data_IF_129874462516
#
_entry.id   IF_129874462516
#
_cell.length_a   1.000
_cell.length_b   1.000
_cell.length_c   1.000
_cell.angle_alpha   90.00
_cell.angle_beta   90.00
_cell.angle_gamma   90.00
#
_symmetry.space_group_name_H-M   'P 1'
#
loop_
_entity.id
_entity.type
_entity.pdbx_description
1 polymer ?
#
# COMPACT_ATOMS: atom_id res chain seq x y z
N UNK A 1 -0.42 52.35 18.19
CA UNK A 1 0.68 51.07 18.53
C UNK A 1 0.18 50.06 19.35
N UNK A 2 0.40 48.89 18.69
CA UNK A 2 0.02 47.45 19.56
C UNK A 2 -1.20 47.34 19.17
N UNK A 3 -1.67 45.84 18.81
CA UNK A 3 -1.06 44.83 18.28
C UNK A 3 -1.85 43.80 18.03
N UNK A 4 -2.26 43.37 16.93
CA UNK A 4 -3.36 42.17 16.71
C UNK A 4 -2.60 41.03 16.82
N UNK A 5 -3.13 40.14 17.80
CA UNK A 5 -2.74 38.91 18.07
C UNK A 5 -3.88 38.69 18.18
N UNK A 6 -3.36 37.50 16.32
CA UNK A 6 -4.53 36.48 16.32
C UNK A 6 -4.67 35.19 16.94
N UNK A 7 -5.69 35.35 17.12
CA UNK A 7 -6.78 34.13 17.96
C UNK A 7 -6.07 32.70 17.13
N UNK A 8 -5.22 32.11 17.51
CA UNK A 8 -5.22 30.72 16.53
C UNK A 8 -6.14 29.66 17.27
N UNK A 9 -7.14 29.33 16.11
CA UNK A 9 -8.92 29.19 16.04
C UNK A 9 -8.72 27.39 16.68
N UNK A 10 -9.01 27.61 18.56
CA UNK A 10 -9.14 25.96 18.83
C UNK A 10 -10.00 24.91 18.42
N UNK A 11 -10.89 25.50 17.35
CA UNK A 11 -12.31 24.73 16.99
C UNK A 11 -11.88 23.88 15.14
N UNK A 12 -10.41 24.44 14.50
CA UNK A 12 -10.25 24.15 12.91
C UNK A 12 -9.44 22.78 12.91
N UNK A 13 -8.77 22.03 14.16
CA UNK A 13 -8.45 20.98 14.12
C UNK A 13 -9.46 19.66 14.60
N UNK A 14 -10.49 19.93 14.60
CA UNK A 14 -11.81 19.33 15.32
C UNK A 14 -12.29 18.69 14.12
N UNK A 15 -12.53 20.02 13.54
CA UNK A 15 -13.39 20.00 12.35
C UNK A 15 -12.54 19.24 11.14
N UNK A 16 -11.59 19.70 11.48
CA UNK A 16 -11.29 19.01 10.33
C UNK A 16 -11.01 17.77 10.30
N UNK A 17 -10.32 16.97 11.45
CA UNK A 17 -10.53 15.66 12.12
C UNK A 17 -12.09 14.66 11.59
N UNK A 18 -13.08 15.72 12.08
CA UNK A 18 -14.25 14.87 11.67
C UNK A 18 -14.53 14.97 10.47
N UNK A 19 -14.24 16.26 9.47
CA UNK A 19 -14.33 15.78 7.96
C UNK A 19 -13.28 14.68 7.28
N UNK A 20 -12.57 14.72 7.88
CA UNK A 20 -11.47 13.16 7.09
C UNK A 20 -12.19 12.04 7.48
N UNK A 21 -12.96 11.86 9.53
CA UNK A 21 -13.59 10.62 9.71
C UNK A 21 -14.47 10.51 8.48
N UNK A 22 -15.81 11.46 8.74
CA UNK A 22 -16.75 11.24 7.43
C UNK A 22 -16.33 10.89 6.33
N UNK A 23 -15.16 11.56 5.61
CA UNK A 23 -14.70 11.19 3.63
C UNK A 23 -14.32 9.89 3.79
N UNK A 24 -13.38 8.76 4.83
CA UNK A 24 -12.78 8.22 5.60
C UNK A 24 -14.20 6.79 5.53
N UNK A 25 -15.11 6.96 6.00
CA UNK A 25 -16.45 6.40 6.35
C UNK A 25 -17.01 6.02 5.34
N UNK A 26 -17.40 7.20 4.33
CA UNK A 26 -17.77 6.34 3.11
C UNK A 26 -17.26 5.89 2.07
N UNK A 27 -16.00 5.83 2.14
CA UNK A 27 -14.90 4.85 1.90
C UNK A 27 -14.49 3.62 2.29
N UNK A 28 -15.16 3.69 3.37
CA UNK A 28 -15.03 2.03 4.33
C UNK A 28 -16.00 1.25 3.71
N UNK A 29 -16.70 1.66 2.99
CA UNK A 29 -18.05 0.67 2.52
C UNK A 29 -17.51 -0.05 1.16
N UNK A 30 -16.06 0.33 0.57
CA UNK A 30 -15.72 -0.13 -0.50
C UNK A 30 -14.67 -1.11 -0.38
N UNK A 31 -14.54 -2.29 -1.18
CA UNK A 31 -13.62 -2.95 -0.90
C UNK A 31 -12.00 -2.68 -0.78
N UNK A 32 -11.11 -3.66 0.02
CA UNK A 32 -9.79 -2.75 -0.52
C UNK A 32 -8.90 -2.77 -1.40
N UNK A 33 -8.86 -3.91 -1.82
CA UNK A 33 -8.73 -4.70 -3.08
C UNK A 33 -9.88 -5.52 -3.52
N UNK A 34 -10.68 -5.34 -5.01
CA UNK A 34 -11.38 -5.54 -5.42
C UNK A 34 -11.13 -7.04 -6.37
N UNK A 35 -11.61 -8.10 -6.48
CA UNK A 35 -11.67 -9.11 -7.64
C UNK A 35 -11.17 -8.19 -9.05
N UNK A 36 -10.51 -9.11 -9.93
CA UNK A 36 -10.57 -8.85 -11.19
C UNK A 36 -11.64 -8.27 -12.07
N UNK A 37 -11.56 -7.16 -12.31
CA UNK A 37 -12.59 -6.50 -13.23
C UNK A 37 -12.31 -6.45 -14.36
N UNK A 38 -13.53 -6.59 -15.66
CA UNK A 38 -12.84 -6.34 -17.30
C UNK A 38 -13.00 -4.92 -17.33
N UNK A 39 -11.84 -4.52 -17.86
CA UNK A 39 -11.11 -3.41 -18.40
C UNK A 39 -12.33 -2.46 -19.05
N UNK A 40 -13.54 -3.14 -19.95
CA UNK A 40 -14.66 -2.00 -19.96
C UNK A 40 -15.45 -1.31 -18.81
N UNK A 41 -14.90 -1.63 -17.79
CA UNK A 41 -15.65 -0.93 -16.37
C UNK A 41 -14.91 0.67 -16.26
N UNK A 42 -14.21 0.42 -16.68
CA UNK A 42 -13.25 2.26 -17.03
C UNK A 42 -13.71 2.43 -18.37
N UNK A 43 -14.66 2.59 -19.06
CA UNK A 43 -15.22 2.84 -20.27
C UNK A 43 -16.71 3.64 -19.55
N UNK A 44 -17.37 3.53 -18.78
CA UNK A 44 -18.45 3.90 -17.95
C UNK A 44 -17.90 5.28 -17.38
N UNK A 45 -16.40 4.91 -16.33
CA UNK A 45 -15.85 6.16 -15.81
C UNK A 45 -14.98 7.03 -16.82
N UNK A 46 -14.93 7.01 -17.94
CA UNK A 46 -14.51 8.00 -18.66
C UNK A 46 -15.37 8.32 -20.01
N UNK A 47 -16.67 7.64 -19.76
CA UNK A 47 -17.93 8.85 -20.77
C UNK A 47 -17.51 9.98 -20.33
N UNK A 48 -17.88 10.20 -21.58
CA UNK A 48 -17.37 11.62 -22.41
C UNK A 48 -16.07 12.20 -22.47
N UNK A 49 -14.85 11.70 -22.25
CA UNK A 49 -13.32 11.78 -22.26
C UNK A 49 -13.12 10.95 -23.23
N UNK A 50 -13.02 11.76 -24.47
CA UNK A 50 -12.18 10.66 -25.78
C UNK A 50 -11.22 10.57 -25.90
N UNK A 51 -9.64 11.25 -25.01
CA UNK A 51 -8.70 11.11 -24.75
C UNK A 51 -8.05 10.29 -24.22
N UNK A 52 -9.00 9.58 -22.64
CA UNK A 52 -8.80 8.62 -21.82
C UNK A 52 -9.72 7.52 -22.96
N UNK A 53 -10.80 7.69 -23.41
CA UNK A 53 -11.37 6.52 -23.83
C UNK A 53 -10.24 5.81 -25.08
N UNK A 54 -9.18 6.66 -25.65
CA UNK A 54 -8.46 6.49 -27.12
C UNK A 54 -6.98 5.74 -26.10
N UNK A 55 -6.83 5.98 -25.32
CA UNK A 55 -5.70 5.34 -24.07
C UNK A 55 -6.24 3.99 -23.69
N UNK A 56 -7.56 4.21 -23.23
CA UNK A 56 -8.15 2.81 -22.91
C UNK A 56 -8.29 1.84 -23.73
N UNK A 57 -8.43 2.42 -25.15
CA UNK A 57 -8.24 1.26 -25.65
C UNK A 57 -7.02 0.74 -26.22
N UNK A 58 -5.73 1.49 -26.06
CA UNK A 58 -4.34 0.96 -26.01
C UNK A 58 -4.13 -0.43 -24.86
N UNK A 59 -4.73 0.52 -23.78
CA UNK A 59 -4.46 -0.67 -22.39
C UNK A 59 -5.16 -2.14 -22.84
N UNK A 60 -6.70 -2.16 -23.46
CA UNK A 60 -7.18 -3.14 -23.78
C UNK A 60 -6.55 -4.25 -24.36
N UNK A 61 -5.58 -3.96 -25.07
CA UNK A 61 -4.62 -4.50 -26.08
C UNK A 61 -3.74 -5.36 -25.19
N UNK A 62 -3.26 -4.48 -23.69
CA UNK A 62 -1.67 -5.12 -23.14
C UNK A 62 -2.78 -5.69 -22.05
N UNK A 63 -2.94 -5.54 -21.47
CA UNK A 63 -3.86 -6.07 -20.15
C UNK A 63 -5.61 -6.66 -19.83
N UNK A 64 -5.39 -7.71 -19.00
CA UNK A 64 -6.79 -8.36 -19.68
C UNK A 64 -7.87 -7.80 -18.55
N UNK A 65 -7.68 -7.30 -17.68
CA UNK A 65 -8.31 -6.79 -16.69
C UNK A 65 -7.84 -5.78 -15.37
N UNK A 66 -8.72 -5.52 -14.62
CA UNK A 66 -8.06 -4.33 -13.57
C UNK A 66 -8.71 -4.72 -12.05
N UNK A 67 -7.92 -4.50 -11.33
CA UNK A 67 -8.21 -4.49 -9.45
C UNK A 67 -8.20 -3.36 -9.18
N UNK A 68 -9.60 -2.80 -8.82
CA UNK A 68 -9.38 -1.05 -8.09
C UNK A 68 -9.20 -1.68 -7.10
N UNK A 69 -8.61 -0.61 -6.06
CA UNK A 69 -8.08 -0.48 -4.81
C UNK A 69 -9.01 0.83 -4.33
N UNK A 70 -9.20 1.16 -2.85
CA UNK A 70 -9.53 1.49 -2.22
C UNK A 70 -8.98 3.26 -2.56
N UNK A 71 -9.02 4.21 -2.44
CA UNK A 71 -8.30 5.37 -2.34
C UNK A 71 -8.54 6.21 -0.74
N UNK A 72 -7.46 5.54 0.04
CA UNK A 72 -7.09 6.05 1.34
C UNK A 72 -6.10 6.09 1.64
N UNK A 73 -5.23 6.61 0.52
CA UNK A 73 -3.94 7.19 0.50
C UNK A 73 -2.77 6.10 1.20
N UNK A 74 -3.58 4.38 0.87
CA UNK A 74 -2.43 3.16 1.11
C UNK A 74 -2.59 3.13 0.00
N UNK A 75 -3.02 3.20 -1.37
CA UNK A 75 -3.40 2.38 -2.20
C UNK A 75 -2.06 1.78 -3.48
N UNK A 76 -1.16 3.07 -3.33
CA UNK A 76 0.49 2.48 -3.85
C UNK A 76 0.83 1.01 -3.02
N UNK A 77 1.18 1.55 -1.46
CA UNK A 77 1.86 -0.28 -0.79
C UNK A 77 0.69 -1.16 -1.05
N UNK A 78 -0.61 -1.06 -1.07
CA UNK A 78 -1.45 -1.86 -1.23
C UNK A 78 -1.41 -2.71 -2.40
N UNK A 79 -1.67 -2.37 -3.09
CA UNK A 79 -1.34 -2.29 -4.98
C UNK A 79 -0.10 -3.64 -5.01
N UNK A 80 0.86 -2.40 -4.88
CA UNK A 80 2.53 -3.09 -4.75
C UNK A 80 2.28 -4.83 -4.03
N UNK A 81 2.12 -4.43 -2.58
CA UNK A 81 2.15 -5.56 -2.14
C UNK A 81 1.08 -6.62 -2.51
N UNK A 82 0.23 -6.87 -2.64
CA UNK A 82 -0.44 -7.23 -3.43
C UNK A 82 -0.27 -8.12 -4.41
N UNK A 83 0.58 -7.23 -5.63
CA UNK A 83 0.49 -7.50 -6.99
C UNK A 83 2.29 -8.49 -7.03
N UNK A 84 2.81 -8.53 -5.53
CA UNK A 84 4.00 -9.29 -5.19
C UNK A 84 4.27 -10.37 -4.94
N UNK A 85 3.11 -10.40 -3.99
CA UNK A 85 2.76 -11.66 -3.90
C UNK A 85 2.25 -12.89 -4.37
N UNK A 86 1.17 -12.26 -5.23
CA UNK A 86 0.79 -12.91 -5.91
C UNK A 86 1.29 -13.33 -7.13
N UNK A 87 2.38 -12.60 -7.87
CA UNK A 87 3.02 -12.93 -8.52
C UNK A 87 4.52 -13.36 -7.75
N UNK A 88 5.11 -13.94 -6.56
CA UNK A 88 5.69 -15.28 -5.90
C UNK A 88 4.74 -16.43 -5.67
N UNK A 89 3.31 -16.33 -5.19
CA UNK A 89 2.76 -17.24 -5.65
C UNK A 89 2.33 -18.15 -6.87
N UNK A 90 1.90 -17.12 -7.82
CA UNK A 90 1.75 -17.74 -8.80
C UNK A 90 2.87 -18.43 -9.59
N UNK A 91 3.90 -18.06 -9.67
CA UNK A 91 4.98 -18.14 -10.03
C UNK A 91 5.79 -19.43 -9.65
N UNK A 92 5.49 -19.69 -8.28
CA UNK A 92 5.95 -20.83 -7.44
C UNK A 92 7.32 -20.34 -6.90
N UNK A 93 7.65 -18.69 -7.16
CA UNK A 93 8.97 -18.01 -7.03
C UNK A 93 9.79 -18.36 -5.28
N UNK A 94 9.53 -19.55 -5.12
CA UNK A 94 10.54 -19.71 -3.16
C UNK A 94 11.58 -18.97 -3.80
N UNK A 95 12.53 -19.46 -4.55
CA UNK A 95 13.95 -18.44 -4.07
C UNK A 95 13.85 -16.97 -4.29
N UNK A 96 12.98 -16.47 -4.69
CA UNK A 96 12.96 -14.80 -4.61
C UNK A 96 11.94 -14.74 -3.65
N UNK A 97 11.20 -15.20 -3.00
CA UNK A 97 10.57 -14.83 -1.81
C UNK A 97 11.36 -15.35 -0.72
N UNK A 98 12.77 -15.99 -1.12
CA UNK A 98 13.84 -16.27 0.13
C UNK A 98 14.77 -14.46 0.12
N UNK A 99 15.01 -14.65 -1.33
CA UNK A 99 15.73 -13.17 -1.22
C UNK A 99 15.08 -12.04 -0.78
N UNK A 100 14.02 -11.81 -0.90
CA UNK A 100 12.84 -10.79 -0.39
C UNK A 100 12.67 -10.54 0.95
N UNK A 101 12.26 -11.62 1.75
CA UNK A 101 12.37 -11.76 3.17
C UNK A 101 13.94 -11.64 3.46
N UNK A 102 14.90 -11.79 2.72
CA UNK A 102 16.15 -11.24 3.24
C UNK A 102 16.52 -10.03 3.18
N UNK A 103 16.01 -9.21 2.51
CA UNK A 103 15.79 -7.51 2.15
C UNK A 103 15.33 -6.81 3.85
N UNK A 104 14.17 -7.86 3.75
CA UNK A 104 12.80 -7.14 5.13
C UNK A 104 13.77 -7.33 6.19
N UNK A 105 14.88 -8.21 6.44
CA UNK A 105 15.74 -9.02 8.12
C UNK A 105 16.25 -7.48 7.93
N UNK A 106 17.22 -7.41 6.86
CA UNK A 106 18.15 -6.26 6.95
C UNK A 106 17.65 -4.77 7.18
N UNK A 107 16.48 -4.59 6.89
CA UNK A 107 15.33 -3.46 6.76
C UNK A 107 15.18 -3.16 8.27
N UNK A 108 14.79 -4.31 8.92
CA UNK A 108 14.90 -4.67 10.50
C UNK A 108 15.64 -4.29 10.72
N UNK A 109 16.59 -4.75 10.84
CA UNK A 109 18.04 -4.31 11.23
C UNK A 109 18.60 -3.21 11.75
N UNK A 110 18.38 -2.40 9.88
CA UNK A 110 18.78 -0.96 9.68
C UNK A 110 17.67 -0.29 10.48
N UNK A 111 16.34 -0.67 10.71
CA UNK A 111 15.35 0.56 11.72
C UNK A 111 15.91 0.75 13.16
N UNK A 112 15.86 -0.64 13.59
CA UNK A 112 16.43 -0.41 15.35
C UNK A 112 17.86 -0.21 15.15
N UNK A 113 19.04 -0.28 13.86
CA UNK A 113 20.26 0.48 14.44
C UNK A 113 20.20 2.16 14.14
N UNK A 114 18.86 2.48 13.03
CA UNK A 114 18.55 4.09 13.41
C UNK A 114 17.71 4.65 14.52
N UNK A 115 17.65 4.18 15.43
CA UNK A 115 16.93 4.42 16.51
C UNK A 115 15.19 3.76 16.98
N UNK A 116 14.62 3.09 15.90
CA UNK A 116 13.14 3.06 15.86
C UNK A 116 13.03 1.84 17.09
N UNK A 117 12.02 1.78 18.00
CA UNK A 117 11.63 0.65 19.11
C UNK A 117 11.48 -0.55 18.53
N UNK A 118 12.49 -1.56 18.94
CA UNK A 118 12.86 -3.06 18.40
C UNK A 118 11.51 -3.70 18.44
N UNK A 119 10.69 -3.86 19.71
CA UNK A 119 9.90 -4.82 19.41
C UNK A 119 8.54 -4.10 18.71
N UNK A 120 8.67 -3.14 18.15
CA UNK A 120 7.40 -2.61 17.27
C UNK A 120 8.09 -2.79 15.96
N UNK A 121 8.90 -2.71 15.44
CA UNK A 121 9.47 -3.21 14.69
C UNK A 121 9.81 -4.47 13.89
N UNK A 122 9.46 -5.44 15.04
CA UNK A 122 10.03 -6.45 14.78
C UNK A 122 8.50 -7.22 14.68
N UNK A 123 7.85 -6.90 15.68
CA UNK A 123 6.25 -7.37 15.23
C UNK A 123 5.60 -6.84 13.42
N UNK A 124 5.62 -5.65 13.31
CA UNK A 124 5.62 -5.29 12.00
C UNK A 124 6.14 -6.17 10.76
N UNK A 125 7.44 -6.40 11.10
CA UNK A 125 8.34 -7.98 9.86
C UNK A 125 8.15 -9.31 10.27
N UNK A 126 7.62 -9.51 11.44
CA UNK A 126 7.30 -10.80 11.81
C UNK A 126 5.78 -11.41 10.96
N UNK A 127 4.86 -10.19 11.23
CA UNK A 127 3.63 -10.41 10.65
C UNK A 127 3.94 -10.37 9.21
N UNK A 128 5.34 -9.49 8.29
CA UNK A 128 4.99 -9.47 6.91
C UNK A 128 5.78 -10.92 6.62
N UNK A 129 6.91 -11.38 7.20
CA UNK A 129 7.66 -12.38 6.34
C UNK A 129 6.44 -13.51 6.67
N UNK A 130 6.44 -13.93 7.97
CA UNK A 130 5.04 -14.85 7.94
C UNK A 130 3.86 -15.20 6.92
N UNK A 131 3.96 -14.14 6.11
CA UNK A 131 2.86 -13.78 4.84
C UNK A 131 3.00 -14.20 4.05
N UNK A 132 4.26 -13.60 3.97
CA UNK A 132 5.08 -14.30 2.35
C UNK A 132 5.48 -15.91 2.32
N UNK A 133 6.23 -16.27 3.22
CA UNK A 133 5.88 -17.80 4.03
C UNK A 133 4.44 -18.52 3.45
N UNK A 134 3.40 -18.03 4.30
CA UNK A 134 2.36 -17.95 4.11
C UNK A 134 1.68 -18.65 2.96
N UNK A 135 2.55 -17.69 1.37
CA UNK A 135 1.67 -17.78 0.07
C UNK A 135 2.98 -18.76 -0.51
N UNK A 136 4.28 -18.82 -0.18
CA UNK A 136 5.15 -19.10 -0.79
C UNK A 136 5.82 -20.50 -0.39
N UNK A 137 5.82 -20.86 0.94
CA UNK A 137 6.07 -22.28 1.25
C UNK A 137 4.60 -23.11 1.79
N UNK A 138 3.55 -21.93 2.49
CA UNK A 138 2.58 -23.44 2.61
C UNK A 138 1.68 -23.06 2.05
N UNK A 139 1.32 -23.34 0.66
CA UNK A 139 0.68 -22.87 -0.79
C UNK A 139 -0.75 -22.28 -0.49
N UNK A 140 -0.98 -21.18 0.31
CA UNK A 140 -1.90 -20.59 0.35
C UNK A 140 -2.34 -20.49 -1.07
N UNK A 141 -3.72 -19.79 -1.12
CA UNK A 141 -4.49 -19.85 -1.95
C UNK A 141 -4.21 -18.40 -2.53
N UNK A 142 -5.18 -18.45 -3.84
CA UNK A 142 -5.12 -16.59 -4.32
C UNK A 142 -6.62 -16.22 -3.95
N UNK A 143 -7.61 -16.52 -3.48
CA UNK A 143 -8.57 -16.38 -2.73
C UNK A 143 -8.56 -15.67 -0.94
N UNK A 144 -7.20 -16.68 -0.93
CA UNK A 144 -6.64 -16.52 1.08
C UNK A 144 -6.30 -15.21 0.63
N UNK A 145 -5.22 -15.27 -0.74
CA UNK A 145 -4.38 -13.33 -0.64
C UNK A 145 -5.22 -12.63 -0.57
N UNK A 146 -6.41 -12.88 -1.51
CA UNK A 146 -7.41 -11.47 -1.48
C UNK A 146 -8.27 -11.18 -0.15
N UNK A 147 -8.67 -12.56 0.75
CA UNK A 147 -9.03 -12.42 1.68
C UNK A 147 -8.26 -11.29 3.07
N UNK A 148 -7.44 -12.00 3.11
CA UNK A 148 -6.09 -10.98 3.69
C UNK A 148 -6.25 -9.89 3.84
N UNK A 149 -6.12 -9.27 2.11
CA UNK A 149 -5.67 -7.99 1.90
C UNK A 149 -6.98 -7.45 1.82
N UNK A 150 -8.12 -7.73 2.09
CA UNK A 150 -9.16 -7.37 2.33
C UNK A 150 -10.11 -6.98 3.77
N UNK A 151 -9.02 -7.95 4.76
CA UNK A 151 -9.20 -7.62 6.32
C UNK A 151 -8.47 -6.28 6.20
N UNK A 152 -8.78 -5.12 7.21
CA UNK A 152 -8.11 -3.62 7.44
C UNK A 152 -7.38 -3.61 7.93
N UNK A 153 -7.47 -4.46 9.40
CA UNK A 153 -6.00 -4.57 10.48
C UNK A 153 -5.13 -5.50 9.70
N UNK A 154 -5.00 -6.60 8.92
CA UNK A 154 -4.01 -7.48 8.37
C UNK A 154 -3.78 -6.79 6.77
N UNK A 155 -4.41 -5.71 6.18
CA UNK A 155 -3.80 -4.85 5.03
C UNK A 155 -3.10 -3.82 5.59
N UNK A 156 -3.44 -3.25 6.49
CA UNK A 156 -3.03 -2.37 7.02
C UNK A 156 -1.38 -2.36 7.70
N UNK A 157 -1.32 -3.54 8.39
CA UNK A 157 -0.39 -4.00 8.96
C UNK A 157 1.07 -3.91 7.73
N UNK A 158 0.05 -4.76 6.38
CA UNK A 158 1.31 -4.44 5.69
C UNK A 158 1.80 -3.27 5.26
N UNK A 159 1.08 -2.70 5.02
CA UNK A 159 0.94 -1.26 4.28
C UNK A 159 2.32 -0.57 5.28
N UNK A 160 2.23 -0.75 6.46
CA UNK A 160 2.95 0.01 7.45
C UNK A 160 4.52 -0.80 7.26
N UNK A 161 4.69 -1.50 7.04
CA UNK A 161 5.71 -2.23 6.69
C UNK A 161 6.54 -2.04 5.88
N UNK A 162 5.61 -1.81 4.44
CA UNK A 162 6.22 -1.29 3.14
C UNK A 162 6.59 0.35 3.21
N UNK A 163 5.94 0.77 4.25
CA UNK A 163 6.25 2.41 4.14
C UNK A 163 7.97 2.37 5.15
N UNK A 164 8.13 1.57 6.27
CA UNK A 164 8.93 1.58 6.88
C UNK A 164 10.24 0.62 5.96
N UNK A 165 10.01 -0.18 5.08
CA UNK A 165 10.55 -0.73 4.49
C UNK A 165 11.29 0.90 3.54
N UNK A 166 10.26 1.24 2.51
CA UNK A 166 10.29 2.54 2.07
C UNK A 166 11.61 3.36 2.62
N UNK A 167 11.05 3.68 3.51
CA UNK A 167 11.89 4.80 4.40
C UNK A 167 13.55 4.31 4.92
N UNK A 168 13.57 3.07 5.14
CA UNK A 168 14.51 2.07 5.08
C UNK A 168 15.84 2.15 4.04
N UNK A 169 14.81 2.15 2.58
CA UNK A 169 15.94 2.14 1.51
C UNK A 169 16.09 3.59 1.13
N UNK A 170 15.51 4.77 1.56
CA UNK A 170 15.71 6.04 1.39
C UNK A 170 17.00 6.31 2.35
N UNK A 171 16.59 6.20 3.76
CA UNK A 171 17.58 6.24 4.42
C UNK A 171 19.36 6.31 3.96
N UNK A 172 19.34 4.94 3.87
CA UNK A 172 20.35 4.30 3.27
C UNK A 172 21.18 4.94 2.02
N UNK A 173 20.60 5.58 1.13
CA UNK A 173 20.51 6.53 -0.15
C UNK A 173 20.59 7.80 0.03
N UNK A 174 20.40 8.27 1.45
CA UNK A 174 20.03 9.64 1.23
C UNK A 174 20.51 10.46 0.56
N UNK A 175 22.10 10.21 0.52
CA UNK A 175 22.70 11.42 -0.48
C UNK A 175 22.54 11.30 -1.77
N UNK A 176 21.87 10.70 -2.40
CA UNK A 176 21.47 10.37 -3.24
C UNK A 176 20.19 10.68 -3.61
N UNK A 177 19.03 10.96 -2.97
CA UNK A 177 17.77 11.39 -2.47
C UNK A 177 17.80 12.87 -2.05
N UNK A 178 18.65 13.38 -1.47
CA UNK A 178 18.94 14.53 -1.31
C UNK A 178 19.17 15.80 -2.45
N UNK A 179 19.26 15.28 -3.31
CA UNK A 179 19.09 16.40 -4.56
C UNK A 179 17.91 16.40 -5.33
N UNK A 180 17.02 15.73 -4.93
CA UNK A 180 15.77 15.67 -5.74
C UNK A 180 14.37 16.77 -4.55
N UNK A 181 15.43 16.71 -3.68
CA UNK A 181 13.92 17.50 -2.48
C UNK A 181 14.47 18.87 -2.18
#
# INVERSE_FOLDING_TARGET
METLVGSVDENTDEATQAQQEAIENDMKSTCLISAILPLSTLDEDFNGHSVYLEKLKLMKQNYRGIRRLRRDGNCFYRAFGFAYIEYLLSGKLIKEAGRFKKKCDVCKDTLIANGYTQFTVEDFHEQFVGMVDRFTVDNGTLEELEEVFNDQAYSDYYVVFLRLFSFCVYSKECWIFCKFY
#
